data_IF_724308417414
#
_entry.id   IF_724308417414
#
_cell.length_a   1.000
_cell.length_b   1.000
_cell.length_c   1.000
_cell.angle_alpha   90.00
_cell.angle_beta   90.00
_cell.angle_gamma   90.00
#
_symmetry.space_group_name_H-M   'P 1'
#
loop_
_entity.id
_entity.type
_entity.pdbx_description
1 polymer ?
#
# COMPACT_ATOMS: atom_id res chain seq x y z
N UNK A 1 -58.80 -20.04 10.47
CA UNK A 1 -57.78 -20.70 11.09
C UNK A 1 -57.28 -19.74 11.38
N UNK A 2 -57.10 -19.52 12.73
CA UNK A 2 -56.57 -18.05 13.71
C UNK A 2 -54.81 -18.31 13.57
N UNK A 3 -53.81 -17.45 13.02
CA UNK A 3 -52.67 -17.62 13.06
C UNK A 3 -52.56 -17.14 14.39
N UNK A 4 -52.30 -17.75 15.53
CA UNK A 4 -51.26 -16.93 16.59
C UNK A 4 -50.12 -16.30 16.26
N UNK A 5 -50.34 -15.03 15.80
CA UNK A 5 -48.86 -14.26 16.13
C UNK A 5 -48.27 -14.37 17.69
N UNK A 6 -46.84 -15.53 17.61
CA UNK A 6 -46.16 -15.51 18.34
C UNK A 6 -45.51 -14.29 18.53
N UNK A 7 -45.28 -12.88 19.41
CA UNK A 7 -44.69 -12.25 19.54
C UNK A 7 -43.35 -12.92 20.30
N UNK A 8 -42.02 -11.59 20.00
CA UNK A 8 -41.12 -12.07 20.81
C UNK A 8 -40.89 -11.30 21.83
N UNK A 9 -40.44 -12.27 22.89
CA UNK A 9 -40.37 -12.21 24.52
C UNK A 9 -39.22 -10.77 24.80
N UNK A 10 -39.82 -10.18 25.54
CA UNK A 10 -38.43 -9.03 25.88
C UNK A 10 -36.98 -9.58 26.34
N UNK A 11 -37.43 -10.96 27.11
CA UNK A 11 -36.09 -11.43 27.58
C UNK A 11 -35.43 -12.24 26.16
N UNK A 12 -36.05 -12.87 25.33
CA UNK A 12 -34.88 -13.02 24.12
C UNK A 12 -34.64 -11.84 23.19
N UNK A 13 -35.63 -10.57 23.33
CA UNK A 13 -34.25 -9.66 23.17
C UNK A 13 -33.43 -8.61 23.66
N UNK A 14 -33.19 -9.11 25.16
CA UNK A 14 -32.92 -8.95 25.30
C UNK A 14 -30.90 -9.73 25.32
N UNK A 15 -31.44 -11.30 25.32
CA UNK A 15 -30.55 -12.22 25.38
C UNK A 15 -29.74 -11.97 23.93
N UNK A 16 -30.30 -11.37 22.79
CA UNK A 16 -29.75 -11.29 21.56
C UNK A 16 -29.08 -10.00 21.68
N UNK A 17 -28.99 -9.02 22.43
CA UNK A 17 -28.66 -7.75 22.48
C UNK A 17 -27.61 -7.82 23.37
N UNK A 18 -27.21 -8.71 24.19
CA UNK A 18 -26.10 -9.18 25.08
C UNK A 18 -25.22 -9.86 24.41
N UNK A 19 -25.57 -10.62 23.29
CA UNK A 19 -24.85 -11.90 22.51
C UNK A 19 -23.90 -10.83 21.35
N UNK A 20 -25.27 -9.89 21.05
CA UNK A 20 -24.37 -8.75 20.02
C UNK A 20 -23.19 -8.03 20.64
N UNK A 21 -23.53 -7.64 22.35
CA UNK A 21 -22.81 -7.07 22.65
C UNK A 21 -21.15 -7.84 23.03
N UNK A 22 -21.35 -8.53 23.31
CA UNK A 22 -19.86 -9.52 23.72
C UNK A 22 -18.91 -9.88 22.33
N UNK A 23 -19.96 -10.24 20.97
CA UNK A 23 -19.76 -10.64 19.56
C UNK A 23 -18.74 -8.78 19.19
N UNK A 24 -19.40 -7.95 19.24
CA UNK A 24 -19.35 -6.76 19.15
C UNK A 24 -18.31 -6.19 19.78
N UNK A 25 -17.79 -6.41 20.80
CA UNK A 25 -16.24 -5.88 21.90
C UNK A 25 -15.34 -6.59 21.43
N UNK A 26 -15.46 -8.15 21.34
CA UNK A 26 -14.42 -8.83 20.66
C UNK A 26 -13.90 -8.42 18.99
N UNK A 27 -14.86 -8.59 18.54
CA UNK A 27 -14.70 -8.65 16.61
C UNK A 27 -14.12 -7.21 16.21
N UNK A 28 -14.76 -5.78 17.02
CA UNK A 28 -14.39 -5.14 16.59
C UNK A 28 -12.60 -4.91 16.64
N UNK A 29 -12.10 -4.52 17.83
CA UNK A 29 -10.60 -4.74 18.32
C UNK A 29 -10.08 -5.25 17.25
N UNK A 30 -10.14 -6.80 17.10
CA UNK A 30 -9.57 -7.67 15.84
C UNK A 30 -10.43 -7.20 14.36
N UNK A 31 -10.71 -7.09 14.01
CA UNK A 31 -11.06 -6.45 12.97
C UNK A 31 -10.06 -4.66 12.46
N UNK A 32 -9.82 -4.45 13.74
CA UNK A 32 -8.74 -2.62 13.52
C UNK A 32 -7.84 -3.54 13.27
N UNK A 33 -6.96 -4.28 14.27
CA UNK A 33 -5.80 -4.99 13.76
C UNK A 33 -5.20 -5.77 12.42
N UNK A 34 -6.45 -6.71 12.17
CA UNK A 34 -6.09 -7.05 10.62
C UNK A 34 -6.54 -5.77 8.99
N UNK A 35 -7.18 -4.61 9.32
CA UNK A 35 -6.94 -3.48 8.67
C UNK A 35 -5.95 -3.16 8.77
N UNK A 36 -5.08 -2.36 9.80
CA UNK A 36 -3.78 -2.11 9.68
C UNK A 36 -2.94 -3.14 9.35
N UNK A 37 -3.00 -4.34 9.54
CA UNK A 37 -2.03 -5.35 9.33
C UNK A 37 -1.62 -5.35 7.49
N UNK A 38 -3.18 -5.56 7.04
CA UNK A 38 -3.57 -5.29 5.63
C UNK A 38 -2.95 -4.31 4.72
N UNK A 39 -3.03 -3.08 5.08
CA UNK A 39 -2.51 -1.79 4.71
C UNK A 39 -0.80 -1.75 5.05
N UNK A 40 -0.40 -2.45 5.95
CA UNK A 40 1.30 -2.61 6.02
C UNK A 40 1.38 -3.74 4.60
N UNK A 41 0.90 -4.58 4.14
CA UNK A 41 1.21 -5.80 3.54
C UNK A 41 0.76 -4.86 1.90
N UNK A 42 -0.44 -4.11 1.94
CA UNK A 42 -0.35 -3.54 0.63
C UNK A 42 0.82 -2.44 0.40
N UNK A 43 1.20 -1.67 1.64
CA UNK A 43 2.53 -0.53 1.49
C UNK A 43 3.23 -1.48 0.81
N UNK A 44 3.95 -2.36 1.36
CA UNK A 44 5.30 -3.01 1.37
C UNK A 44 5.08 -3.92 0.15
N UNK A 45 3.59 -4.53 -0.69
CA UNK A 45 3.75 -4.84 -1.70
C UNK A 45 3.83 -3.43 -3.31
N UNK A 46 3.70 -2.32 -3.07
CA UNK A 46 3.97 -1.52 -3.55
C UNK A 46 4.88 -0.88 -3.54
N UNK A 47 5.85 -0.95 -2.72
CA UNK A 47 7.09 -0.71 -2.33
C UNK A 47 8.33 -1.72 -3.31
N UNK A 48 8.08 -3.40 -2.94
CA UNK A 48 8.59 -4.39 -3.99
C UNK A 48 8.53 -3.91 -5.60
N UNK A 49 7.09 -3.22 -5.60
CA UNK A 49 6.96 -3.02 -7.27
C UNK A 49 7.45 -1.85 -7.89
N UNK A 50 7.89 -1.02 -6.54
CA UNK A 50 8.76 0.17 -7.09
C UNK A 50 10.07 -0.12 -7.21
N UNK A 51 10.83 -1.09 -6.55
CA UNK A 51 12.10 -1.85 -6.26
C UNK A 51 12.30 -2.27 -7.74
N UNK A 52 11.14 -3.12 -8.04
CA UNK A 52 11.38 -3.92 -9.12
C UNK A 52 11.58 -3.24 -10.43
N UNK A 53 10.55 -1.93 -10.62
CA UNK A 53 10.38 -1.29 -11.73
C UNK A 53 11.42 -0.56 -11.88
N UNK A 54 12.49 -0.14 -10.62
CA UNK A 54 13.41 0.89 -10.80
C UNK A 54 15.12 -0.04 -11.41
N UNK A 55 15.12 -1.75 -10.77
CA UNK A 55 15.57 -2.71 -11.12
C UNK A 55 15.75 -3.13 -12.56
N UNK A 56 14.51 -2.77 -13.29
CA UNK A 56 14.10 -3.09 -15.09
C UNK A 56 14.89 -1.74 -15.49
N UNK A 57 14.19 -0.79 -15.04
CA UNK A 57 15.12 0.62 -15.64
C UNK A 57 16.07 0.64 -16.15
N UNK A 58 16.99 0.32 -14.47
CA UNK A 58 18.57 0.39 -14.36
C UNK A 58 18.96 -0.58 -15.67
N UNK A 59 18.46 -1.86 -15.90
CA UNK A 59 19.05 -3.12 -16.64
C UNK A 59 19.02 -2.19 -17.88
N UNK A 60 18.04 -1.64 -18.29
CA UNK A 60 17.59 -0.70 -19.80
C UNK A 60 18.24 -0.26 -19.94
N UNK A 61 18.49 0.48 -18.60
CA UNK A 61 19.81 2.17 -19.39
C UNK A 61 21.04 1.31 -19.66
N UNK A 62 21.54 0.22 -18.50
CA UNK A 62 22.63 -0.22 -19.01
C UNK A 62 22.56 -0.99 -20.24
N UNK A 63 21.70 -1.12 -20.72
CA UNK A 63 21.44 -2.00 -22.21
C UNK A 63 21.72 -1.05 -23.37
N UNK A 64 21.49 0.20 -22.70
CA UNK A 64 20.76 1.46 -24.01
C UNK A 64 22.27 1.93 -24.30
N UNK A 65 23.26 1.85 -22.85
CA UNK A 65 24.42 2.28 -23.00
C UNK A 65 25.20 1.64 -23.65
N UNK A 66 25.10 0.20 -23.59
CA UNK A 66 25.88 -0.73 -24.40
C UNK A 66 25.41 -0.45 -26.10
N UNK A 67 24.45 -0.48 -26.32
CA UNK A 67 23.96 -0.50 -27.73
C UNK A 67 23.16 -1.70 -27.80
N UNK A 68 22.49 -2.11 -27.04
CA UNK A 68 21.95 -3.52 -27.20
C UNK A 68 20.46 -3.56 -26.96
N UNK A 69 19.88 -1.99 -26.84
CA UNK A 69 18.38 -1.96 -26.95
C UNK A 69 18.25 -0.75 -27.49
N UNK A 70 17.16 -0.14 -27.72
CA UNK A 70 17.13 1.28 -28.08
C UNK A 70 15.26 1.64 -27.59
N UNK A 71 15.19 0.84 -26.36
CA UNK A 71 14.27 1.09 -25.47
C UNK A 71 14.67 2.26 -24.39
N UNK A 72 13.41 3.47 -24.27
CA UNK A 72 13.56 4.46 -23.37
C UNK A 72 13.99 4.26 -22.01
N UNK A 73 14.96 4.79 -21.48
CA UNK A 73 14.96 4.67 -20.11
C UNK A 73 13.95 5.92 -19.33
N UNK A 74 13.61 6.07 -18.50
CA UNK A 74 12.98 6.90 -17.80
C UNK A 74 13.77 7.43 -16.64
N UNK A 75 13.86 8.76 -16.67
CA UNK A 75 14.76 9.72 -15.66
C UNK A 75 14.58 9.54 -14.30
N UNK A 76 15.71 8.89 -13.71
CA UNK A 76 15.17 8.86 -12.35
C UNK A 76 16.26 9.60 -11.30
N UNK A 77 16.22 10.86 -10.88
CA UNK A 77 17.30 11.98 -9.92
C UNK A 77 16.27 12.02 -8.63
N UNK A 78 15.20 11.28 -8.40
CA UNK A 78 14.90 11.33 -6.85
C UNK A 78 13.83 10.25 -6.58
N UNK A 79 13.90 9.64 -5.53
CA UNK A 79 12.61 8.98 -5.31
C UNK A 79 11.40 9.24 -5.58
N UNK A 80 10.85 10.48 -5.77
CA UNK A 80 9.20 11.00 -6.34
C UNK A 80 9.30 10.50 -7.85
N UNK A 81 10.58 10.36 -8.08
CA UNK A 81 10.66 9.91 -10.32
C UNK A 81 10.31 8.52 -10.34
N UNK A 82 10.23 7.53 -9.28
CA UNK A 82 9.99 5.95 -9.21
C UNK A 82 8.62 6.11 -9.77
N UNK A 83 7.50 6.91 -9.37
CA UNK A 83 6.30 7.09 -9.95
C UNK A 83 5.60 6.64 -11.18
N UNK A 84 6.61 7.26 -11.82
CA UNK A 84 6.93 7.34 -13.52
C UNK A 84 6.96 5.77 -13.83
N UNK A 85 7.87 5.04 -13.30
CA UNK A 85 8.08 3.68 -13.67
C UNK A 85 6.99 2.85 -13.50
N UNK A 86 6.00 3.02 -12.91
CA UNK A 86 4.48 2.18 -12.90
C UNK A 86 4.04 2.68 -14.31
N UNK A 87 3.28 1.42 -14.80
CA UNK A 87 2.42 2.02 -15.56
C UNK A 87 1.01 2.83 -15.19
N UNK A 88 0.53 2.44 -14.14
CA UNK A 88 -0.41 3.04 -13.26
C UNK A 88 0.05 4.02 -12.51
N UNK A 89 -0.49 5.50 -12.01
CA UNK A 89 -0.68 6.00 -10.69
C UNK A 89 -0.85 5.64 -9.41
N UNK A 90 0.12 5.87 -8.77
CA UNK A 90 0.04 5.77 -7.11
C UNK A 90 -1.26 6.39 -6.79
N UNK A 91 -2.05 5.51 -5.94
CA UNK A 91 -3.31 5.91 -5.28
C UNK A 91 -3.27 7.48 -4.67
N UNK A 92 -3.91 8.34 -4.27
CA UNK A 92 -3.81 9.17 -3.76
C UNK A 92 -3.31 9.47 -2.56
N UNK A 93 -3.25 8.11 -1.37
CA UNK A 93 -3.57 8.39 -0.17
C UNK A 93 -1.16 7.99 -0.26
N UNK A 94 -1.01 7.09 -0.92
CA UNK A 94 0.62 7.05 -0.84
C UNK A 94 1.07 8.23 -1.31
N UNK A 95 2.35 8.63 -0.39
CA UNK A 95 3.00 10.01 -0.75
C UNK A 95 4.70 8.84 -1.02
N UNK A 96 5.54 8.99 -1.70
CA UNK A 96 6.81 9.38 -1.63
C UNK A 96 7.92 9.81 -1.22
N UNK A 97 8.56 9.52 -0.14
CA UNK A 97 9.84 10.88 0.68
C UNK A 97 10.88 11.07 -0.56
N UNK A 98 10.18 12.16 -0.76
CA UNK A 98 11.45 13.12 -1.70
C UNK A 98 13.21 12.61 -1.17
N UNK A 99 13.98 12.03 -1.76
CA UNK A 99 15.44 12.14 -1.45
C UNK A 99 16.19 11.74 -3.25
N UNK A 100 17.39 12.97 -3.06
CA UNK A 100 18.07 12.93 -4.42
C UNK A 100 19.03 11.48 -4.78
N UNK A 101 18.83 11.60 -5.76
CA UNK A 101 19.41 10.17 -6.61
C UNK A 101 20.60 10.49 -7.26
N UNK A 102 21.55 9.82 -7.06
CA UNK A 102 22.62 10.13 -8.21
C UNK A 102 22.60 8.89 -9.36
N UNK A 103 23.09 9.21 -10.88
CA UNK A 103 23.04 8.37 -11.78
C UNK A 103 23.83 7.05 -11.26
N UNK A 104 22.82 6.07 -12.01
CA UNK A 104 23.14 4.52 -11.41
C UNK A 104 23.57 4.17 -9.86
N UNK A 105 23.85 5.39 -8.86
CA UNK A 105 23.63 5.22 -7.46
C UNK A 105 22.17 4.20 -6.42
N UNK A 106 22.43 3.70 -6.02
CA UNK A 106 21.10 2.97 -5.11
C UNK A 106 21.15 3.77 -4.26
N UNK A 107 19.14 4.41 -3.77
CA UNK A 107 19.13 5.36 -2.52
C UNK A 107 18.04 4.21 -1.95
N UNK A 108 17.76 4.71 -0.37
CA UNK A 108 16.48 3.69 -0.37
C UNK A 108 15.88 4.58 0.24
N UNK A 109 14.50 4.60 -0.67
CA UNK A 109 13.23 5.42 -0.61
C UNK A 109 12.29 4.49 0.60
N UNK A 110 11.24 5.58 0.53
CA UNK A 110 10.57 5.36 1.71
C UNK A 110 8.76 5.66 1.26
N UNK A 111 8.01 4.77 0.94
CA UNK A 111 6.63 4.77 0.62
C UNK A 111 5.86 5.05 1.76
N UNK A 112 4.73 6.39 1.95
CA UNK A 112 4.12 6.09 2.96
C UNK A 112 2.87 5.90 2.58
N UNK A 113 1.84 5.70 3.21
CA UNK A 113 0.47 5.19 3.06
C UNK A 113 0.15 6.34 4.35
N UNK A 114 -0.88 7.65 4.06
CA UNK A 114 -1.36 8.88 4.63
C UNK A 114 -2.77 8.25 4.85
N UNK A 115 -3.12 8.65 5.94
CA UNK A 115 -4.59 8.97 6.74
C UNK A 115 -4.50 10.57 7.18
N UNK A 116 -5.18 11.23 6.84
CA UNK A 116 -5.61 12.59 7.70
C UNK A 116 -4.47 13.13 8.02
N UNK A 117 -3.18 13.02 7.04
CA UNK A 117 -1.73 13.69 6.84
C UNK A 117 -0.98 13.20 7.90
N UNK A 118 -1.26 11.65 8.72
CA UNK A 118 -0.19 10.92 8.85
C UNK A 118 0.05 9.66 8.13
N UNK A 119 1.31 9.56 8.62
CA UNK A 119 1.72 8.14 8.05
C UNK A 119 1.04 6.75 8.94
N UNK A 120 0.75 5.80 8.09
CA UNK A 120 -0.05 4.86 8.91
C UNK A 120 0.24 3.46 9.23
N UNK A 121 0.75 3.50 7.39
CA UNK A 121 1.64 2.27 7.15
C UNK A 121 3.44 3.11 6.18
N UNK A 122 4.23 2.41 6.18
CA UNK A 122 5.28 2.63 5.80
C UNK A 122 6.34 1.60 5.12
N UNK A 123 6.66 1.93 4.34
CA UNK A 123 7.58 1.04 3.83
C UNK A 123 8.88 1.29 3.00
N UNK A 124 9.75 0.56 2.98
CA UNK A 124 11.07 1.15 2.30
C UNK A 124 11.22 -0.21 0.94
N UNK A 125 12.02 0.92 -0.08
CA UNK A 125 12.29 0.26 -1.34
C UNK A 125 13.92 0.95 -1.63
N UNK A 126 14.51 -0.18 -2.41
CA UNK A 126 15.60 0.39 -3.41
C UNK A 126 15.04 0.87 -4.69
N UNK A 127 15.31 2.56 -5.00
CA UNK A 127 15.94 3.40 -6.04
C UNK A 127 16.74 3.16 -6.50
N UNK A 128 17.29 2.88 -7.96
CA UNK A 128 18.83 3.41 -8.71
C UNK A 128 18.49 4.27 -9.28
N UNK A 129 19.38 5.36 -9.67
CA UNK A 129 19.62 6.64 -10.56
C UNK A 129 19.23 6.00 -11.97
N UNK A 130 18.70 6.70 -12.72
CA UNK A 130 18.91 6.58 -14.60
C UNK A 130 18.59 7.68 -14.90
N UNK A 131 19.67 8.65 -15.90
CA UNK A 131 20.01 9.56 -16.58
C UNK A 131 19.92 9.73 -18.19
#
# INVERSE_FOLDING_TARGET
MTNKQSGFTLIELIAVLVILGILAATAIPRFVDLSDAAQQAATDSIAGSLESASALNHAVDIAAEAGLTSETVVGVANCTDTENLLSDALPAEYTITAATIADKASVACTLSYMVDGSAVATATFQAIGAQ
#
